data_IF_924145536654
#
_entry.id   IF_924145536654
#
_cell.length_a   1.000
_cell.length_b   1.000
_cell.length_c   1.000
_cell.angle_alpha   90.00
_cell.angle_beta   90.00
_cell.angle_gamma   90.00
#
_symmetry.space_group_name_H-M   'P 1'
#
loop_
_entity.id
_entity.type
_entity.pdbx_description
1 polymer ?
#
# COMPACT_ATOMS: atom_id res chain seq x y z
N UNK A 1 1.85 25.58 -51.96
CA UNK A 1 2.68 25.13 -53.63
C UNK A 1 3.71 25.62 -53.76
N UNK A 2 5.11 25.44 -53.31
CA UNK A 2 6.33 26.28 -53.66
C UNK A 2 6.85 25.34 -54.74
N UNK A 3 6.51 25.79 -55.81
CA UNK A 3 7.78 25.21 -56.87
C UNK A 3 8.66 26.39 -57.90
N UNK A 4 9.33 26.66 -56.92
CA UNK A 4 10.82 27.12 -57.56
C UNK A 4 11.41 26.03 -57.40
N UNK A 5 11.79 25.33 -58.82
CA UNK A 5 12.71 24.62 -59.41
C UNK A 5 13.87 25.32 -59.68
N UNK A 6 14.97 24.35 -58.58
CA UNK A 6 16.20 25.00 -58.71
C UNK A 6 17.06 24.74 -59.86
N UNK A 7 17.24 25.54 -60.92
CA UNK A 7 18.12 25.42 -62.22
C UNK A 7 19.57 25.13 -61.92
N UNK A 8 20.08 24.38 -60.76
CA UNK A 8 21.21 23.68 -60.36
C UNK A 8 21.84 22.65 -61.44
N UNK A 9 22.80 22.83 -62.56
CA UNK A 9 23.51 22.40 -63.09
C UNK A 9 23.48 20.95 -62.48
N UNK A 10 24.16 19.63 -63.17
CA UNK A 10 24.21 18.32 -62.65
C UNK A 10 25.31 18.62 -61.84
N UNK A 11 26.49 19.10 -62.19
CA UNK A 11 27.63 19.43 -61.46
C UNK A 11 26.92 20.45 -59.87
N UNK A 12 26.29 21.04 -60.36
CA UNK A 12 25.74 21.91 -58.64
C UNK A 12 24.89 21.01 -57.94
N UNK A 13 24.20 19.96 -58.22
CA UNK A 13 23.89 18.89 -57.76
C UNK A 13 24.79 17.78 -56.98
N UNK A 14 26.15 17.71 -57.72
CA UNK A 14 26.85 17.05 -57.32
C UNK A 14 27.74 17.72 -55.91
N UNK A 15 27.77 18.79 -56.22
CA UNK A 15 28.70 19.62 -55.20
C UNK A 15 27.57 19.86 -54.03
N UNK A 16 26.37 20.11 -53.89
CA UNK A 16 25.43 19.63 -53.02
C UNK A 16 25.39 18.74 -52.30
N UNK A 17 25.29 17.56 -52.82
CA UNK A 17 25.56 16.20 -52.34
C UNK A 17 27.28 15.68 -51.84
N UNK A 18 28.30 16.47 -52.33
CA UNK A 18 29.65 15.82 -51.68
C UNK A 18 29.35 17.09 -50.29
N UNK A 19 28.83 18.09 -50.53
CA UNK A 19 28.89 19.15 -49.41
C UNK A 19 27.88 18.62 -48.16
N UNK A 20 27.13 17.87 -48.54
CA UNK A 20 26.22 17.07 -47.35
C UNK A 20 26.95 16.10 -46.84
N UNK A 21 27.39 14.86 -47.45
CA UNK A 21 28.57 14.17 -46.86
C UNK A 21 29.45 14.42 -46.55
N UNK A 22 30.01 15.33 -46.77
CA UNK A 22 31.11 16.07 -45.58
C UNK A 22 30.55 16.51 -44.44
N UNK A 23 29.59 16.88 -44.33
CA UNK A 23 28.93 17.68 -43.39
C UNK A 23 28.81 16.49 -42.07
N UNK A 24 27.83 15.36 -42.94
CA UNK A 24 27.67 13.86 -42.20
C UNK A 24 28.82 13.42 -41.63
N UNK A 25 29.83 13.05 -42.12
CA UNK A 25 31.00 12.47 -42.23
C UNK A 25 31.90 13.34 -41.22
N UNK A 26 31.77 15.03 -41.26
CA UNK A 26 32.69 15.98 -39.95
C UNK A 26 31.86 15.76 -38.86
N UNK A 27 30.37 15.97 -38.87
CA UNK A 27 29.82 15.34 -37.40
C UNK A 27 29.78 14.09 -37.19
N UNK A 28 30.12 13.03 -37.91
CA UNK A 28 30.36 11.28 -37.29
C UNK A 28 31.97 11.45 -36.63
N UNK A 29 33.22 12.04 -37.27
CA UNK A 29 34.17 12.38 -37.29
C UNK A 29 33.99 12.89 -35.25
N UNK A 30 33.48 13.66 -35.47
CA UNK A 30 33.33 14.86 -34.45
C UNK A 30 32.75 13.89 -33.00
N UNK A 31 31.72 13.30 -33.25
CA UNK A 31 30.80 12.19 -32.18
C UNK A 31 32.43 10.82 -32.01
N UNK A 32 33.04 10.32 -33.20
CA UNK A 32 33.51 9.31 -32.86
C UNK A 32 34.98 9.84 -31.46
N UNK A 33 35.68 10.74 -31.90
CA UNK A 33 36.93 11.65 -31.04
C UNK A 33 36.11 11.76 -30.08
N UNK A 34 35.04 12.70 -29.87
CA UNK A 34 34.60 13.31 -28.38
C UNK A 34 34.10 11.51 -27.83
N UNK A 35 33.57 10.38 -28.39
CA UNK A 35 33.35 9.25 -27.78
C UNK A 35 34.70 8.98 -27.10
N UNK A 36 35.87 8.91 -27.06
CA UNK A 36 37.28 8.34 -26.65
C UNK A 36 37.27 8.88 -25.24
N UNK A 37 36.09 9.18 -24.72
CA UNK A 37 36.07 9.30 -23.35
C UNK A 37 34.86 9.00 -22.32
N UNK A 38 35.41 8.58 -21.14
CA UNK A 38 34.13 7.67 -20.53
C UNK A 38 33.39 8.47 -20.16
N UNK A 39 31.87 8.24 -19.79
CA UNK A 39 31.15 9.90 -18.90
C UNK A 39 31.12 8.55 -17.30
N UNK A 40 30.48 9.89 -16.09
CA UNK A 40 30.50 8.83 -15.15
C UNK A 40 29.15 8.53 -15.27
N UNK A 41 28.92 7.41 -14.19
CA UNK A 41 27.41 7.21 -13.80
C UNK A 41 27.07 7.73 -12.59
N UNK A 42 26.22 8.71 -12.73
CA UNK A 42 25.27 9.68 -12.18
C UNK A 42 24.25 9.36 -12.07
N UNK A 43 23.47 9.89 -10.76
CA UNK A 43 22.20 9.72 -10.69
C UNK A 43 21.80 10.49 -11.43
N UNK A 44 20.25 10.74 -12.64
CA UNK A 44 19.56 11.78 -13.06
C UNK A 44 19.23 12.73 -12.03
N UNK A 45 19.18 12.86 -10.83
CA UNK A 45 18.66 14.07 -10.23
C UNK A 45 19.85 14.79 -9.18
N UNK A 46 21.10 14.46 -10.14
CA UNK A 46 22.29 15.46 -9.48
C UNK A 46 22.33 16.46 -11.04
N UNK A 47 22.32 17.59 -10.44
CA UNK A 47 22.37 18.52 -11.01
C UNK A 47 23.93 18.75 -12.37
N UNK A 48 24.29 17.97 -12.47
CA UNK A 48 25.46 17.81 -13.15
C UNK A 48 25.75 16.63 -14.32
N UNK A 49 24.00 15.92 -14.07
CA UNK A 49 23.78 15.22 -15.43
C UNK A 49 23.49 14.98 -16.66
N UNK A 50 23.49 16.89 -16.59
CA UNK A 50 22.98 17.08 -18.17
C UNK A 50 24.29 17.93 -18.39
N UNK A 51 25.31 18.22 -17.55
CA UNK A 51 26.47 18.85 -18.10
C UNK A 51 27.09 17.52 -18.61
N UNK A 52 26.89 16.56 -18.71
CA UNK A 52 28.19 15.94 -19.41
C UNK A 52 27.36 15.71 -20.92
N UNK A 53 28.08 16.59 -21.53
CA UNK A 53 27.44 16.41 -23.28
C UNK A 53 27.93 15.30 -23.95
N UNK A 54 29.83 15.34 -23.59
CA UNK A 54 30.69 14.15 -24.26
C UNK A 54 30.61 13.48 -23.44
N UNK A 55 31.51 12.38 -24.64
CA UNK A 55 32.07 10.91 -23.94
C UNK A 55 30.64 9.56 -24.22
N UNK A 56 31.50 8.43 -23.84
CA UNK A 56 30.46 7.29 -23.68
C UNK A 56 29.30 7.15 -23.43
N UNK A 57 28.37 7.33 -23.67
CA UNK A 57 26.57 6.84 -23.46
C UNK A 57 26.53 5.58 -22.65
N UNK A 58 27.02 4.09 -23.26
CA UNK A 58 27.03 3.60 -22.92
C UNK A 58 27.57 2.76 -21.63
N UNK A 59 27.73 1.85 -20.54
CA UNK A 59 28.12 1.52 -19.67
C UNK A 59 28.42 -0.37 -19.73
N UNK A 60 28.74 -0.39 -19.35
CA UNK A 60 29.15 -2.07 -19.27
C UNK A 60 28.85 -2.45 -18.52
N UNK A 61 27.90 -3.11 -18.37
CA UNK A 61 27.22 -3.93 -17.28
C UNK A 61 27.59 -5.50 -17.37
N UNK A 62 28.26 -6.54 -16.40
CA UNK A 62 27.78 -5.64 -15.21
C UNK A 62 28.75 -5.13 -14.04
N UNK A 63 30.03 -4.72 -14.97
CA UNK A 63 31.09 -4.67 -14.44
C UNK A 63 30.78 -2.98 -13.79
N UNK A 64 30.05 -2.09 -14.70
CA UNK A 64 29.50 -0.88 -13.88
C UNK A 64 27.89 -0.61 -14.05
N UNK A 65 27.52 -0.50 -12.94
CA UNK A 65 25.52 -0.11 -12.80
C UNK A 65 25.61 1.13 -13.04
N UNK A 66 24.36 1.69 -13.16
CA UNK A 66 23.79 2.88 -12.66
C UNK A 66 23.52 2.99 -11.23
N UNK A 67 23.44 3.98 -10.48
CA UNK A 67 23.34 4.54 -9.47
C UNK A 67 21.35 4.35 -9.69
N UNK A 68 21.34 3.70 -8.52
CA UNK A 68 19.48 3.23 -8.46
C UNK A 68 19.40 4.95 -7.67
N UNK A 69 17.81 5.09 -8.47
CA UNK A 69 17.26 6.59 -7.34
C UNK A 69 16.71 5.79 -5.97
N UNK A 70 16.30 6.64 -4.95
CA UNK A 70 15.83 6.18 -4.12
C UNK A 70 14.29 5.84 -3.97
N UNK A 71 13.31 6.34 -4.79
CA UNK A 71 11.88 5.75 -5.23
C UNK A 71 12.01 5.38 -6.39
N UNK A 72 12.65 4.16 -6.98
CA UNK A 72 12.76 3.46 -7.68
C UNK A 72 11.68 1.84 -6.56
N UNK A 73 11.09 1.42 -8.15
CA UNK A 73 10.43 0.25 -7.61
C UNK A 73 10.76 -0.73 -8.15
N UNK A 74 11.53 -1.72 -7.48
CA UNK A 74 12.03 -3.19 -8.12
C UNK A 74 11.46 -4.00 -7.08
N UNK A 75 12.08 -5.35 -6.75
CA UNK A 75 12.01 -6.21 -5.49
C UNK A 75 10.96 -5.80 -4.35
N UNK A 76 10.28 -6.13 -4.47
CA UNK A 76 9.01 -6.10 -3.37
C UNK A 76 9.78 -7.27 -1.76
N UNK A 77 9.71 -6.43 -0.64
CA UNK A 77 9.96 -7.03 0.35
C UNK A 77 9.56 -6.42 1.31
N UNK A 78 8.77 -7.36 2.62
CA UNK A 78 8.15 -7.77 3.53
C UNK A 78 8.31 -7.88 4.99
N UNK A 79 8.41 -6.55 5.70
CA UNK A 79 8.73 -7.13 7.19
C UNK A 79 8.03 -7.82 7.88
N UNK A 80 7.87 -9.17 8.59
CA UNK A 80 6.69 -9.71 8.57
C UNK A 80 6.89 -9.65 10.20
N UNK A 81 7.48 -8.97 10.95
CA UNK A 81 7.31 -9.01 12.87
C UNK A 81 6.21 -7.28 12.79
N UNK A 82 6.48 -6.54 11.47
CA UNK A 82 5.30 -5.24 11.02
C UNK A 82 3.85 -5.71 10.58
N UNK A 83 3.77 -6.67 9.90
CA UNK A 83 2.69 -7.21 9.11
C UNK A 83 1.38 -7.62 9.90
N UNK A 84 0.28 -6.74 10.29
CA UNK A 84 -0.74 -7.17 11.14
C UNK A 84 -1.84 -8.26 10.30
N UNK A 85 -1.36 -8.82 8.94
CA UNK A 85 -1.83 -9.57 8.19
C UNK A 85 -3.55 -8.76 7.74
N UNK A 86 -3.28 -7.55 7.54
CA UNK A 86 -4.54 -6.72 7.39
C UNK A 86 -5.64 -7.29 5.67
N UNK A 87 -5.08 -7.82 5.08
CA UNK A 87 -5.08 -8.19 3.84
C UNK A 87 -5.68 -7.14 2.98
N UNK A 88 -5.02 -5.88 3.21
CA UNK A 88 -5.51 -4.95 2.29
C UNK A 88 -4.16 -4.86 1.01
N UNK A 89 -3.61 -5.37 0.82
CA UNK A 89 -1.76 -5.72 -0.25
C UNK A 89 -3.06 -6.46 -1.58
N UNK A 90 -3.28 -7.34 -0.96
CA UNK A 90 -3.50 -8.51 -1.89
C UNK A 90 -4.86 -8.09 -2.54
N UNK A 91 -5.94 -7.69 -2.26
CA UNK A 91 -7.22 -6.48 -2.49
C UNK A 91 -6.83 -5.55 -3.61
N UNK A 92 -5.96 -4.94 -2.97
CA UNK A 92 -5.64 -3.61 -4.19
C UNK A 92 -4.48 -4.17 -5.48
N UNK A 93 -4.41 -5.04 -5.43
CA UNK A 93 -3.27 -5.39 -6.46
C UNK A 93 -3.78 -5.50 -7.60
N UNK A 94 -3.61 -4.85 -9.22
CA UNK A 94 -4.66 -5.30 -10.34
C UNK A 94 -4.17 -6.76 -10.92
N UNK A 95 -3.37 -7.38 -10.13
CA UNK A 95 -3.28 -8.38 -11.06
C UNK A 95 -2.56 -9.81 -9.88
N UNK A 96 -3.75 -9.66 -8.57
CA UNK A 96 -3.96 -10.84 -7.43
C UNK A 96 -2.46 -11.20 -7.52
N UNK A 97 -1.25 -11.02 -7.00
CA UNK A 97 0.01 -11.86 -6.86
C UNK A 97 0.43 -11.69 -5.75
N UNK A 98 -0.27 -11.38 -4.71
CA UNK A 98 -0.09 -11.51 -3.34
C UNK A 98 -0.93 -12.39 -2.40
N UNK A 99 -0.87 -14.14 -2.24
CA UNK A 99 -1.62 -14.97 -1.71
C UNK A 99 -0.93 -14.92 -0.36
N UNK A 100 -2.82 -15.01 0.43
CA UNK A 100 -2.22 -14.51 2.04
C UNK A 100 -3.36 -15.81 2.78
N UNK A 101 -2.77 -16.11 3.99
CA UNK A 101 -3.61 -17.58 4.57
C UNK A 101 -3.84 -16.82 5.75
N UNK A 102 -4.44 -15.82 6.34
CA UNK A 102 -4.66 -15.39 7.84
C UNK A 102 -5.61 -16.68 8.79
N UNK A 103 -4.11 -17.05 9.90
CA UNK A 103 -5.15 -17.44 11.29
C UNK A 103 -5.39 -16.44 12.53
N UNK A 104 -6.59 -16.58 12.69
CA UNK A 104 -6.57 -16.50 14.37
C UNK A 104 -6.11 -16.30 15.61
N UNK A 105 -5.62 -15.73 15.97
CA UNK A 105 -4.40 -16.22 17.65
C UNK A 105 -5.67 -15.67 18.73
N UNK A 106 -5.56 -17.25 19.75
CA UNK A 106 -6.11 -16.95 20.43
C UNK A 106 -5.97 -16.11 21.58
N UNK A 107 -4.67 -15.52 21.27
CA UNK A 107 -4.08 -13.90 22.25
C UNK A 107 -3.57 -12.79 21.38
N UNK A 108 -2.76 -12.07 22.03
CA UNK A 108 -2.41 -11.25 20.92
C UNK A 108 -0.43 -11.92 21.12
N UNK A 109 -0.32 -11.92 19.63
CA UNK A 109 1.23 -12.56 19.01
C UNK A 109 2.44 -11.58 19.46
N UNK A 110 2.67 -10.63 19.46
CA UNK A 110 3.64 -9.67 18.53
C UNK A 110 2.43 -7.93 19.09
N UNK A 111 3.57 -6.94 19.16
CA UNK A 111 3.33 -6.03 18.74
C UNK A 111 4.08 -5.46 17.31
N UNK A 112 3.40 -4.68 16.33
CA UNK A 112 4.04 -4.15 15.22
C UNK A 112 5.46 -2.63 15.92
N UNK A 113 5.85 -2.25 15.20
CA UNK A 113 7.07 -1.24 15.27
C UNK A 113 5.73 0.46 15.82
N UNK A 114 4.49 0.16 14.96
CA UNK A 114 3.70 1.31 15.32
C UNK A 114 2.87 1.27 16.24
N UNK A 115 3.33 0.15 17.39
CA UNK A 115 2.47 -0.02 18.60
C UNK A 115 1.24 -0.93 18.29
N UNK A 116 0.66 -1.30 17.19
CA UNK A 116 -0.24 -1.75 16.35
C UNK A 116 0.09 -3.63 17.13
N UNK A 117 -1.45 -3.91 17.91
CA UNK A 117 -1.48 -5.35 18.45
C UNK A 117 -1.40 -6.40 17.08
N UNK A 118 -0.49 -7.59 16.71
CA UNK A 118 -1.17 -8.63 16.12
C UNK A 118 -1.38 -9.38 16.91
N UNK A 119 -2.77 -9.75 16.22
CA UNK A 119 -3.65 -10.76 16.42
C UNK A 119 -4.07 -11.89 15.71
N UNK A 120 -3.18 -11.70 14.25
CA UNK A 120 -3.22 -13.10 13.30
C UNK A 120 -2.02 -13.12 12.81
N UNK A 121 -1.93 -14.23 12.47
CA UNK A 121 -0.80 -15.13 11.79
C UNK A 121 -0.88 -15.58 10.33
N UNK A 122 0.25 -15.21 9.42
CA UNK A 122 0.11 -15.40 8.07
C UNK A 122 0.84 -16.68 8.33
N UNK A 123 0.20 -17.95 7.75
CA UNK A 123 0.21 -19.16 7.35
C UNK A 123 0.96 -19.39 6.60
N UNK A 124 0.34 -18.43 5.39
CA UNK A 124 1.15 -18.01 3.92
C UNK A 124 0.74 -16.42 3.92
N UNK A 125 2.54 -16.27 3.10
CA UNK A 125 2.30 -14.80 2.99
C UNK A 125 3.21 -14.95 1.48
N UNK A 126 2.38 -15.06 -0.04
CA UNK A 126 3.69 -15.62 -0.78
C UNK A 126 2.98 -14.61 -1.67
N UNK A 127 4.84 -13.85 -2.43
CA UNK A 127 4.05 -12.80 -3.54
C UNK A 127 5.08 -13.32 -5.23
N UNK A 128 4.18 -13.48 -5.56
CA UNK A 128 4.31 -14.17 -7.17
C UNK A 128 5.24 -12.92 -7.88
N UNK A 129 6.35 -12.71 -8.10
CA UNK A 129 7.09 -11.97 -8.49
C UNK A 129 7.37 -11.59 -10.29
N UNK A 130 6.60 -13.16 -11.03
CA UNK A 130 6.47 -13.34 -12.35
C UNK A 130 5.35 -12.56 -12.77
N UNK A 131 3.97 -12.75 -11.78
CA UNK A 131 3.08 -12.05 -11.84
C UNK A 131 3.30 -10.37 -11.75
N UNK A 132 3.97 -10.19 -10.72
CA UNK A 132 4.16 -8.30 -10.24
C UNK A 132 4.21 -7.25 -11.53
N UNK A 133 3.73 -6.57 -11.40
CA UNK A 133 3.71 -5.13 -12.33
C UNK A 133 4.69 -4.69 -11.61
N UNK A 134 5.34 -3.99 -10.31
CA UNK A 134 5.87 -3.36 -9.47
C UNK A 134 5.26 -1.73 -9.67
N UNK A 135 3.81 -1.98 -9.37
CA UNK A 135 3.14 -0.67 -9.24
C UNK A 135 3.37 0.39 -8.15
N UNK A 136 3.54 0.05 -6.95
CA UNK A 136 3.40 0.04 -6.03
C UNK A 136 2.33 0.63 -4.59
N UNK A 137 1.27 -0.22 -5.43
CA UNK A 137 -0.07 0.23 -4.61
C UNK A 137 -0.03 -0.43 -3.42
N UNK A 138 0.60 -1.86 -3.38
CA UNK A 138 0.53 -2.50 -2.15
C UNK A 138 1.32 -2.14 -0.83
N UNK A 139 2.45 -1.36 -1.16
CA UNK A 139 3.11 -0.23 -0.50
C UNK A 139 2.52 0.74 0.08
N UNK A 140 1.69 1.54 -0.46
CA UNK A 140 1.15 2.47 -0.57
C UNK A 140 -0.02 2.36 0.68
N UNK A 141 -0.97 1.76 0.39
CA UNK A 141 -2.15 1.10 1.37
C UNK A 141 -1.73 -0.01 2.30
N UNK A 142 -0.93 -0.22 2.80
CA UNK A 142 0.00 -0.71 4.10
C UNK A 142 0.27 -0.11 5.14
N UNK A 143 -0.76 -0.17 6.08
CA UNK A 143 -1.23 0.77 6.99
C UNK A 143 -0.34 0.78 8.39
N UNK A 144 0.88 -0.31 8.28
CA UNK A 144 1.67 -0.56 9.45
C UNK A 144 3.35 -0.36 8.21
N UNK A 145 3.48 0.44 6.82
CA UNK A 145 4.48 0.55 6.25
C UNK A 145 5.21 -0.70 6.02
N UNK A 146 5.35 -1.93 6.13
CA UNK A 146 5.74 -3.04 6.51
C UNK A 146 5.94 -3.84 5.01
N UNK A 147 5.55 -3.46 3.93
CA UNK A 147 5.67 -3.58 2.85
C UNK A 147 6.59 -2.76 2.07
N UNK A 148 7.72 -2.54 1.26
CA UNK A 148 8.49 -1.82 1.09
C UNK A 148 9.60 -2.42 -0.42
N UNK A 149 9.46 -1.83 -1.17
CA UNK A 149 10.06 -1.65 -2.99
C UNK A 149 11.78 -1.14 -2.80
N UNK A 150 12.51 -2.30 -2.24
CA UNK A 150 13.63 -2.41 -2.39
C UNK A 150 14.43 -2.08 -3.72
N UNK A 151 16.00 -1.84 -3.69
CA UNK A 151 17.02 -1.28 -4.72
C UNK A 151 17.40 -2.49 -5.83
N UNK A 152 16.88 -3.48 -5.18
CA UNK A 152 17.86 -4.89 -5.99
C UNK A 152 16.83 -5.37 -6.92
N UNK A 153 17.22 -4.98 -8.81
CA UNK A 153 16.55 -4.76 -10.02
C UNK A 153 16.86 -6.49 -10.36
N UNK A 154 18.42 -6.66 -9.77
CA UNK A 154 19.02 -8.30 -10.54
C UNK A 154 18.25 -9.41 -9.61
N UNK A 155 17.24 -9.79 -9.96
CA UNK A 155 16.71 -11.17 -8.93
C UNK A 155 16.01 -12.22 -10.07
N UNK A 156 16.72 -12.31 -11.16
CA UNK A 156 15.85 -13.71 -12.54
C UNK A 156 16.49 -14.47 -11.83
N UNK A 157 15.40 -15.59 -11.77
CA UNK A 157 15.52 -17.31 -11.59
C UNK A 157 15.31 -17.74 -12.59
N UNK A 158 15.56 -18.97 -12.87
CA UNK A 158 15.87 -20.29 -13.87
C UNK A 158 14.29 -20.90 -14.11
N UNK A 159 13.48 -21.40 -12.94
CA UNK A 159 12.43 -21.40 -12.92
C UNK A 159 11.72 -20.13 -12.83
N UNK A 160 10.48 -20.08 -13.40
CA UNK A 160 9.77 -19.63 -13.00
C UNK A 160 9.08 -19.69 -11.45
N UNK A 161 9.13 -20.30 -10.86
CA UNK A 161 8.30 -21.17 -9.92
C UNK A 161 9.05 -20.70 -8.52
N UNK A 162 10.81 -20.79 -9.15
CA UNK A 162 11.66 -19.98 -8.26
C UNK A 162 11.30 -18.50 -7.55
N UNK A 163 10.46 -17.55 -8.31
CA UNK A 163 9.82 -16.26 -8.67
C UNK A 163 8.89 -16.09 -7.89
N UNK A 164 8.18 -17.09 -6.78
CA UNK A 164 7.17 -16.77 -5.58
C UNK A 164 8.53 -16.79 -4.15
N UNK A 165 8.27 -15.64 -3.87
CA UNK A 165 8.64 -15.30 -2.38
C UNK A 165 7.78 -15.41 -1.68
N UNK A 166 7.96 -16.54 -0.45
CA UNK A 166 7.73 -16.91 0.90
C UNK A 166 8.26 -15.91 2.09
N UNK A 167 7.38 -15.03 2.51
CA UNK A 167 7.22 -14.08 3.45
C UNK A 167 6.24 -15.18 5.01
N UNK A 168 5.58 -16.43 4.70
CA UNK A 168 5.07 -16.77 6.16
C UNK A 168 5.41 -16.87 6.98
N UNK A 169 5.15 -16.38 8.48
CA UNK A 169 5.26 -16.62 9.32
C UNK A 169 5.38 -18.19 9.95
N UNK A 170 5.00 -19.04 9.63
CA UNK A 170 4.68 -20.52 10.27
C UNK A 170 5.32 -21.37 9.17
N UNK A 171 5.62 -22.42 9.36
CA UNK A 171 6.39 -22.98 8.95
C UNK A 171 4.51 -23.76 8.51
N UNK A 172 4.38 -24.70 7.13
CA UNK A 172 3.13 -25.65 7.22
C UNK A 172 2.27 -26.56 8.18
N UNK A 173 3.38 -27.29 8.51
CA UNK A 173 2.92 -28.20 9.68
C UNK A 173 2.43 -27.14 11.11
N UNK A 174 3.29 -26.22 10.85
CA UNK A 174 2.31 -25.45 12.74
C UNK A 174 1.37 -24.31 12.04
N UNK A 175 0.87 -24.21 11.03
CA UNK A 175 0.14 -23.66 10.64
C UNK A 175 -1.43 -24.48 10.90
N UNK A 176 -0.50 -25.55 10.41
CA UNK A 176 -1.81 -26.24 10.26
C UNK A 176 -2.03 -27.45 11.55
N UNK A 177 -1.53 -27.14 12.79
CA UNK A 177 -1.57 -27.15 14.25
C UNK A 177 -2.58 -25.87 15.12
N UNK A 178 -2.14 -24.73 14.48
CA UNK A 178 -2.60 -23.57 15.01
C UNK A 178 -4.37 -23.43 14.37
N UNK A 179 -4.20 -24.20 13.03
CA UNK A 179 -5.69 -24.41 12.59
C UNK A 179 -6.57 -25.27 13.30
N UNK A 180 -6.00 -26.46 13.86
CA UNK A 180 -6.91 -27.05 14.67
C UNK A 180 -7.11 -27.02 16.38
N UNK A 181 -5.95 -25.95 16.58
CA UNK A 181 -6.26 -25.12 17.75
C UNK A 181 -7.04 -24.55 17.64
N UNK A 182 -7.29 -23.49 16.59
CA UNK A 182 -8.30 -22.48 16.42
C UNK A 182 -9.71 -23.32 16.38
N UNK A 183 -9.90 -24.58 15.62
CA UNK A 183 -11.12 -24.86 15.74
C UNK A 183 -11.56 -25.58 17.24
N UNK A 184 -10.69 -26.75 17.91
CA UNK A 184 -10.93 -26.70 19.59
C UNK A 184 -11.31 -25.50 20.04
N UNK A 185 -10.99 -24.28 20.20
CA UNK A 185 -11.13 -23.36 20.79
C UNK A 185 -12.28 -22.75 20.39
N UNK A 186 -12.88 -23.09 19.10
CA UNK A 186 -14.57 -22.23 18.26
C UNK A 186 -15.56 -22.96 19.16
N UNK A 187 -15.04 -24.71 19.19
CA UNK A 187 -16.06 -25.64 19.50
C UNK A 187 -15.94 -25.47 21.31
N UNK A 188 -15.58 -24.95 21.70
CA UNK A 188 -15.32 -25.03 23.42
C UNK A 188 -15.95 -23.91 23.60
N UNK A 189 -15.87 -22.64 22.87
CA UNK A 189 -16.69 -21.41 23.19
C UNK A 189 -17.84 -21.56 23.14
N UNK A 190 -18.36 -22.27 21.82
CA UNK A 190 -19.57 -22.70 21.26
C UNK A 190 -20.13 -23.27 22.13
N UNK A 191 -19.81 -24.42 22.53
CA UNK A 191 -20.65 -25.18 24.10
C UNK A 191 -20.27 -24.33 25.17
N UNK A 192 -20.02 -23.62 25.30
CA UNK A 192 -20.08 -22.71 26.49
C UNK A 192 -20.96 -21.42 26.30
N UNK A 193 -21.10 -20.93 24.88
CA UNK A 193 -22.71 -20.44 24.82
C UNK A 193 -23.78 -20.82 24.48
N UNK A 194 -23.60 -22.24 24.23
CA UNK A 194 -24.78 -22.93 24.26
C UNK A 194 -25.23 -23.66 25.68
N UNK A 195 -24.57 -23.96 26.92
CA UNK A 195 -24.73 -23.94 28.12
C UNK A 195 -24.95 -22.85 29.11
N UNK A 196 -24.72 -21.55 28.45
CA UNK A 196 -25.21 -20.15 28.77
C UNK A 196 -26.46 -19.44 28.08
N UNK A 197 -27.12 -20.05 27.11
CA UNK A 197 -28.39 -19.93 26.41
C UNK A 197 -29.09 -21.00 27.02
N UNK A 198 -29.16 -22.25 27.81
CA UNK A 198 -30.19 -22.67 28.58
C UNK A 198 -30.50 -22.50 29.63
N UNK A 199 -31.89 -22.35 29.12
CA UNK A 199 -33.03 -21.14 30.22
C UNK A 199 -33.01 -21.84 31.44
N UNK A 200 -33.10 -20.92 32.63
CA UNK A 200 -33.48 -21.07 33.84
C UNK A 200 -35.02 -21.61 33.67
N UNK A 201 -35.14 -22.72 34.53
CA UNK A 201 -36.54 -23.59 34.74
C UNK A 201 -37.44 -22.50 35.52
N UNK A 202 -38.63 -21.95 34.91
CA UNK A 202 -39.63 -21.24 35.04
C UNK A 202 -40.53 -22.23 36.45
N UNK A 203 -40.07 -22.11 37.06
CA UNK A 203 -40.56 -22.83 38.73
C UNK A 203 -42.28 -22.08 38.72
N UNK A 204 -43.81 -23.17 38.06
CA UNK A 204 -44.53 -22.14 38.05
C UNK A 204 -45.05 -23.01 39.06
N UNK A 205 -45.89 -22.48 40.42
CA UNK A 205 -46.48 -23.69 41.17
C UNK A 205 -48.14 -23.35 40.51
N UNK A 206 -48.93 -24.32 40.47
CA UNK A 206 -50.56 -23.92 40.16
C UNK A 206 -51.42 -23.04 41.10
N UNK A 207 -51.71 -21.97 40.48
CA UNK A 207 -52.72 -21.26 41.05
C UNK A 207 -54.22 -22.51 41.01
N UNK A 208 -55.34 -22.44 41.84
CA UNK A 208 -56.96 -23.00 41.58
C UNK A 208 -57.28 -22.28 40.92
N UNK A 209 -58.35 -23.32 40.39
CA UNK A 209 -59.13 -22.66 39.33
C UNK A 209 -60.70 -21.69 39.85
N UNK A 210 -60.68 -20.86 39.32
CA UNK A 210 -61.79 -19.71 39.68
C UNK A 210 -63.20 -20.66 38.87
N UNK A 211 -64.57 -20.73 38.67
CA UNK A 211 -65.31 -20.64 38.00
C UNK A 211 -66.92 -19.57 37.93
N UNK A 212 -66.81 -19.10 36.85
CA UNK A 212 -67.51 -17.90 36.68
C UNK A 212 -68.79 -18.85 35.87
N UNK A 213 -69.81 -17.98 36.92
CA UNK A 213 -71.36 -18.66 36.95
C UNK A 213 -72.01 -17.97 35.83
N UNK A 214 -72.45 -18.41 34.64
CA UNK A 214 -73.70 -17.79 33.11
C UNK A 214 -74.63 -17.80 34.30
N UNK A 215 -75.58 -17.01 34.36
CA UNK A 215 -76.74 -16.17 34.01
C UNK A 215 -77.04 -15.19 32.70
N UNK A 216 -77.79 -15.38 31.59
CA UNK A 216 -78.54 -14.88 30.48
C UNK A 216 -79.22 -14.35 31.34
N UNK A 217 -80.60 -13.35 30.15
CA UNK A 217 -80.82 -13.44 28.78
C UNK A 217 -81.30 -12.36 27.73
N UNK A 218 -80.89 -12.43 26.49
CA UNK A 218 -81.11 -12.28 24.71
C UNK A 218 -81.81 -10.51 24.89
N UNK A 219 -82.03 -10.23 23.73
CA UNK A 219 -82.87 -11.02 22.44
C UNK A 219 -82.06 -9.76 21.14
N UNK A 220 -82.22 -10.45 20.27
CA UNK A 220 -82.19 -9.76 19.06
C UNK A 220 -81.39 -8.80 18.13
N UNK A 221 -80.78 -8.81 16.91
CA UNK A 221 -81.25 -9.59 15.82
C UNK A 221 -79.86 -9.67 14.79
N UNK A 222 -80.64 -10.31 13.20
CA UNK A 222 -79.95 -10.47 12.38
C UNK A 222 -79.19 -9.34 11.54
N UNK A 223 -78.47 -9.62 10.61
CA UNK A 223 -77.65 -10.68 9.87
C UNK A 223 -76.66 -10.71 8.79
N UNK A 224 -75.66 -11.00 7.82
CA UNK A 224 -74.78 -11.07 7.01
C UNK A 224 -74.58 -9.42 6.07
N UNK A 225 -73.24 -9.42 5.82
CA UNK A 225 -72.31 -10.43 5.33
C UNK A 225 -71.33 -9.26 4.12
N UNK A 226 -70.29 -9.56 3.78
CA UNK A 226 -69.05 -10.29 3.56
C UNK A 226 -67.56 -10.47 3.66
N UNK A 227 -66.81 -11.01 3.31
CA UNK A 227 -65.61 -10.94 2.67
C UNK A 227 -63.98 -10.21 3.67
N UNK A 228 -63.08 -10.81 2.85
CA UNK A 228 -61.30 -9.87 3.39
C UNK A 228 -60.53 -9.80 2.32
N UNK A 229 -59.53 -9.24 2.29
CA UNK A 229 -58.77 -8.45 2.55
C UNK A 229 -58.17 -7.39 2.77
N UNK A 230 -57.05 -7.01 3.30
CA UNK A 230 -55.47 -6.81 3.13
C UNK A 230 -55.08 -5.13 3.59
N UNK A 231 -54.24 -5.36 4.89
CA UNK A 231 -52.73 -5.04 5.30
C UNK A 231 -52.63 -3.33 5.24
N UNK A 232 -51.78 -2.88 6.53
CA UNK A 232 -50.86 -2.19 7.02
C UNK A 232 -50.53 -0.47 7.18
N UNK A 233 -50.47 0.11 8.29
CA UNK A 233 -49.45 0.88 8.37
C UNK A 233 -48.77 1.10 9.61
N UNK A 234 -47.46 1.43 9.47
CA UNK A 234 -46.91 1.80 11.46
C UNK A 234 -45.48 2.10 10.07
N UNK A 235 -44.43 3.50 10.76
CA UNK A 235 -44.55 4.59 12.28
C UNK A 235 -43.40 5.53 12.05
N UNK A 236 -43.11 6.42 13.06
CA UNK A 236 -42.12 7.43 12.43
C UNK A 236 -40.99 7.62 13.89
N UNK A 237 -40.02 8.20 13.81
CA UNK A 237 -39.18 8.31 14.22
C UNK A 237 -38.48 7.96 16.03
N UNK A 238 -36.95 8.08 15.88
CA UNK A 238 -36.47 7.93 16.97
C UNK A 238 -35.61 8.87 17.55
N UNK A 239 -35.49 9.40 19.25
CA UNK A 239 -34.48 10.76 19.79
C UNK A 239 -32.84 10.37 19.90
N UNK A 240 -32.22 11.04 20.34
CA UNK A 240 -30.75 11.18 20.20
C UNK A 240 -30.29 11.00 21.53
N UNK A 241 -29.10 10.38 21.91
CA UNK A 241 -27.79 10.56 23.34
C UNK A 241 -26.86 11.08 22.84
N UNK A 242 -26.73 11.57 24.71
CA UNK A 242 -25.71 12.71 24.47
C UNK A 242 -24.55 11.91 25.52
N UNK A 243 -23.20 12.03 25.17
CA UNK A 243 -22.10 11.31 26.29
C UNK A 243 -21.05 12.51 26.72
N UNK A 244 -21.06 11.70 28.33
CA UNK A 244 -20.67 12.69 29.53
C UNK A 244 -18.50 12.28 29.32
N UNK A 245 -18.45 12.99 30.23
CA UNK A 245 -16.77 13.52 30.46
C UNK A 245 -16.10 12.42 30.57
N UNK A 246 -14.54 12.56 30.70
CA UNK A 246 -13.55 12.23 31.08
C UNK A 246 -12.95 12.83 32.08
N UNK A 247 -11.85 11.93 33.32
CA UNK A 247 -11.35 12.00 34.22
C UNK A 247 -10.38 12.67 33.72
N UNK A 248 -9.02 13.25 35.02
CA UNK A 248 -7.66 13.67 34.62
C UNK A 248 -6.44 12.19 35.10
N UNK A 249 -5.61 12.49 34.41
CA UNK A 249 -3.89 11.81 34.93
C UNK A 249 -3.22 12.82 36.33
N UNK A 250 -2.79 12.12 37.16
CA UNK A 250 -1.97 13.31 37.98
C UNK A 250 -0.04 12.22 37.54
N UNK A 251 0.70 13.42 37.79
CA UNK A 251 2.41 13.38 37.54
C UNK A 251 3.35 13.04 38.86
N UNK A 252 4.20 12.33 38.45
CA UNK A 252 5.60 12.48 39.16
C UNK A 252 6.32 10.86 38.78
N UNK A 253 7.51 10.22 38.98
CA UNK A 253 8.78 10.97 39.34
C UNK A 253 10.27 10.89 38.91
N UNK A 254 11.46 11.04 39.52
CA UNK A 254 12.60 10.67 38.80
C UNK A 254 13.53 10.06 39.92
N UNK A 255 14.54 9.47 39.09
CA UNK A 255 15.58 8.48 39.52
C UNK A 255 15.75 7.04 40.78
N UNK A 256 16.94 6.34 40.57
CA UNK A 256 18.28 6.60 39.94
C UNK A 256 18.56 4.83 39.88
N UNK A 257 19.24 4.22 38.94
CA UNK A 257 20.82 3.61 38.65
C UNK A 257 20.58 1.87 38.87
N UNK A 258 21.24 1.18 38.60
CA UNK A 258 22.83 0.80 37.93
C UNK A 258 23.47 0.42 36.58
N UNK A 259 24.53 0.57 36.93
CA UNK A 259 25.28 0.05 35.33
C UNK A 259 26.08 -1.26 35.90
N UNK A 260 26.57 -1.92 34.71
CA UNK A 260 27.59 -1.54 33.80
C UNK A 260 27.87 -2.85 32.42
N UNK A 261 28.76 -2.81 31.74
CA UNK A 261 30.19 -2.03 31.37
C UNK A 261 30.25 -1.76 29.61
N UNK A 262 30.99 -1.02 29.06
CA UNK A 262 32.24 -0.64 28.44
C UNK A 262 31.70 -1.41 27.23
N UNK A 263 31.67 -1.14 25.69
CA UNK A 263 32.45 -1.03 24.53
C UNK A 263 33.51 0.61 24.27
N UNK A 264 34.39 0.65 23.55
CA UNK A 264 35.40 1.68 22.96
C UNK A 264 34.58 2.90 22.06
N UNK A 265 34.61 4.02 22.49
CA UNK A 265 34.35 5.56 22.20
C UNK A 265 35.02 5.55 20.89
N UNK A 266 35.09 5.97 19.50
CA UNK A 266 35.82 6.94 18.50
C UNK A 266 34.69 8.48 18.17
N UNK A 267 35.69 9.29 18.66
CA UNK A 267 34.61 10.10 18.32
C UNK A 267 34.16 10.89 16.89
N UNK A 268 33.07 11.04 17.12
CA UNK A 268 31.74 11.41 15.94
C UNK A 268 31.69 12.84 15.61
N UNK A 269 32.43 13.63 14.82
CA UNK A 269 32.19 15.06 14.65
C UNK A 269 30.78 15.17 13.87
N UNK A 270 29.51 15.77 14.89
CA UNK A 270 28.24 16.48 14.17
C UNK A 270 28.82 17.16 12.89
N UNK A 271 28.02 17.34 11.72
CA UNK A 271 28.15 18.62 10.91
C UNK A 271 27.06 18.97 11.25
N UNK A 272 26.74 19.89 10.79
CA UNK A 272 25.89 21.61 11.18
C UNK A 272 24.90 21.22 10.04
N UNK A 273 23.49 21.66 10.65
CA UNK A 273 22.14 21.41 10.21
C UNK A 273 22.18 22.41 9.21
N UNK A 274 21.77 22.70 8.01
CA UNK A 274 21.43 23.76 6.98
C UNK A 274 19.99 23.64 7.02
N UNK A 275 19.30 24.78 7.34
CA UNK A 275 17.56 24.43 6.77
C UNK A 275 17.65 25.21 5.24
N UNK A 276 17.29 24.52 4.56
CA UNK A 276 17.05 25.09 2.85
C UNK A 276 15.80 26.26 3.05
N UNK A 277 16.25 27.60 2.17
CA UNK A 277 15.26 28.71 2.00
C UNK A 277 14.73 28.05 0.84
N UNK A 278 13.50 28.65 0.78
CA UNK A 278 12.48 28.41 -0.22
C UNK A 278 13.03 29.65 -1.39
N UNK A 279 12.55 29.18 -2.86
CA UNK A 279 13.02 30.08 -3.61
C UNK A 279 11.56 31.46 -3.98
N UNK A 280 11.60 32.27 -4.09
CA UNK A 280 10.55 33.36 -4.70
C UNK A 280 10.08 33.39 -5.68
N UNK A 281 8.72 33.13 -6.34
CA UNK A 281 8.29 33.35 -7.48
C UNK A 281 8.57 34.14 -8.44
N UNK A 282 9.05 34.63 -9.49
CA UNK A 282 9.02 35.08 -10.45
C UNK A 282 7.84 36.05 -11.03
N UNK A 283 8.02 37.20 -10.64
CA UNK A 283 6.50 38.17 -11.23
C UNK A 283 6.44 38.25 -12.91
N UNK A 284 6.07 38.30 -13.72
CA UNK A 284 5.75 38.64 -14.97
C UNK A 284 5.09 39.85 -14.77
N UNK A 285 5.60 40.61 -15.75
CA UNK A 285 5.35 42.04 -16.34
C UNK A 285 4.42 41.56 -17.28
N UNK A 286 3.06 42.40 -17.44
CA UNK A 286 2.76 42.53 -19.01
C UNK A 286 3.48 43.28 -19.88
N UNK A 287 2.97 42.73 -20.87
CA UNK A 287 3.58 43.29 -22.43
C UNK A 287 2.98 44.30 -23.15
N UNK A 288 3.34 45.73 -22.58
CA UNK A 288 3.09 46.99 -24.16
C UNK A 288 3.60 47.43 -24.40
N UNK A 289 3.31 47.07 -26.03
CA UNK A 289 3.29 47.46 -27.48
C UNK A 289 2.74 47.34 -28.23
N UNK A 290 1.40 48.02 -28.63
CA UNK A 290 1.31 48.41 -29.87
C UNK A 290 2.06 49.69 -30.66
N UNK A 291 2.67 50.30 -31.37
CA UNK A 291 1.70 50.08 -32.61
C UNK A 291 2.74 50.56 -33.83
N UNK A 292 2.42 50.97 -35.14
CA UNK A 292 0.97 50.69 -35.57
C UNK A 292 1.32 50.22 -37.49
N UNK A 293 0.55 50.19 -38.36
CA UNK A 293 0.75 49.67 -39.82
C UNK A 293 2.03 50.74 -40.55
N UNK A 294 2.41 50.28 -41.28
CA UNK A 294 2.75 50.50 -42.59
C UNK A 294 3.16 49.60 -43.86
#
# INVERSE_FOLDING_TARGET
>A
MASQGSSLSYLGHLAQGIRTAWLGLRISIRHFFQASRRRRPINVDDSTYFAQETGIVTLGYPYEALPVPDHGRYRLHNEMDDCIVCDKCAKICPVDCIEIEPIKATGQVSTASDGSPIRLYAARFDIDMAKCCFCGLCTTVCPTECLTMTRAYDFSEFDVREMVYHFGNLSPAQADEKKVLLAQFQQEKAAQQAEKAAPEIPTSKPKPKFVPKVKTPTVSDEGKTDETPTELPTSPAKPKFVPKMKPKLPSSTTEPRPASPNHEEKPATKPPQHKPKMPMRPKIKPSTDGDPEA
#
